data_IF_516118389996
#
_entry.id   IF_516118389996
#
_cell.length_a   1.000
_cell.length_b   1.000
_cell.length_c   1.000
_cell.angle_alpha   90.00
_cell.angle_beta   90.00
_cell.angle_gamma   90.00
#
_symmetry.space_group_name_H-M   'P 1'
#
loop_
_entity.id
_entity.type
_entity.pdbx_description
1 polymer ?
#
# COMPACT_ATOMS: atom_id res chain seq x y z
N UNK A 1 -2.12 9.45 -6.50
CA UNK A 1 -3.26 8.95 -6.20
C UNK A 1 -2.95 8.53 -4.27
N UNK A 2 -4.17 8.54 -3.56
CA UNK A 2 -4.01 7.95 -2.21
C UNK A 2 -5.00 7.18 -1.94
N UNK A 3 -4.04 5.83 -1.45
CA UNK A 3 -5.05 4.51 -1.17
C UNK A 3 -4.84 4.36 0.63
N UNK A 4 -6.07 4.22 1.32
CA UNK A 4 -6.55 3.82 2.66
C UNK A 4 -6.43 2.22 2.73
N UNK A 5 -5.68 1.70 3.95
CA UNK A 5 -5.74 0.23 4.28
C UNK A 5 -6.50 0.46 5.79
N UNK A 6 -7.71 -0.16 6.32
CA UNK A 6 -7.99 0.02 7.26
C UNK A 6 -8.45 -1.47 7.63
N UNK A 7 -7.98 -1.57 9.55
CA UNK A 7 -8.46 -3.01 10.14
C UNK A 7 -9.08 -2.24 11.09
N UNK A 8 -10.35 -3.03 11.24
CA UNK A 8 -10.86 -2.80 12.57
C UNK A 8 -10.70 -3.95 13.97
N UNK A 9 -10.25 -5.25 13.29
CA UNK A 9 -9.87 -6.16 14.59
C UNK A 9 -8.69 -6.69 13.71
N UNK A 10 -8.05 -6.72 14.79
CA UNK A 10 -6.64 -7.46 14.83
C UNK A 10 -6.50 -9.03 14.81
N UNK A 11 -5.95 -9.51 14.54
CA UNK A 11 -6.02 -10.79 14.48
C UNK A 11 -4.57 -11.62 14.92
N UNK A 12 -4.58 -12.68 15.61
CA UNK A 12 -3.13 -13.45 15.66
C UNK A 12 -2.27 -13.93 14.81
N UNK A 13 -1.52 -13.93 14.27
CA UNK A 13 -0.78 -14.95 13.60
C UNK A 13 -1.22 -14.98 11.82
N UNK A 14 -2.04 -13.19 11.80
CA UNK A 14 -2.40 -12.96 10.44
C UNK A 14 -1.48 -12.78 9.33
N UNK A 15 -1.66 -13.50 7.82
CA UNK A 15 -1.01 -13.35 6.92
C UNK A 15 -0.33 -12.17 6.53
N UNK A 16 0.31 -12.19 5.60
CA UNK A 16 0.64 -10.43 4.96
C UNK A 16 -0.58 -10.02 4.00
N UNK A 17 -0.99 -9.04 4.61
CA UNK A 17 -2.14 -8.41 3.53
C UNK A 17 -1.70 -7.82 2.22
N UNK A 18 -2.37 -7.48 1.32
CA UNK A 18 -1.93 -6.70 -0.05
C UNK A 18 -2.95 -6.11 -0.43
N UNK A 19 -3.01 -5.03 -1.15
CA UNK A 19 -4.04 -4.08 -1.25
C UNK A 19 -3.57 -4.15 -2.74
N UNK A 20 -4.62 -4.26 -3.65
CA UNK A 20 -4.77 -3.92 -5.25
C UNK A 20 -5.22 -2.76 -5.75
N UNK A 21 -4.67 -1.93 -6.38
CA UNK A 21 -4.76 -0.36 -6.92
C UNK A 21 -6.01 -1.01 -8.38
N UNK A 22 -6.50 0.32 -8.34
CA UNK A 22 -6.74 0.09 -10.11
C UNK A 22 -6.82 1.69 -10.29
N UNK A 23 -7.13 1.82 -11.68
CA UNK A 23 -7.05 2.80 -12.55
C UNK A 23 -5.36 3.64 -12.89
N UNK A 24 -4.71 2.91 -12.44
CA UNK A 24 -2.96 3.52 -13.04
C UNK A 24 -2.85 2.84 -14.32
N UNK A 25 -1.56 3.38 -14.93
CA UNK A 25 -1.04 3.27 -16.63
C UNK A 25 -0.33 2.19 -15.59
N UNK A 26 -0.37 0.97 -16.64
CA UNK A 26 0.56 0.05 -16.54
C UNK A 26 1.86 0.09 -16.44
N UNK A 27 2.38 1.13 -17.47
CA UNK A 27 3.43 1.24 -17.72
C UNK A 27 4.37 2.42 -17.64
N UNK A 28 3.40 3.04 -16.44
CA UNK A 28 3.80 4.30 -15.89
C UNK A 28 4.78 3.74 -14.29
N UNK A 29 5.63 4.41 -13.40
CA UNK A 29 6.38 4.31 -12.69
C UNK A 29 6.01 5.12 -11.43
N UNK A 30 5.48 4.37 -10.50
CA UNK A 30 5.19 4.67 -8.84
C UNK A 30 6.08 4.26 -8.02
N UNK A 31 5.83 5.45 -6.78
CA UNK A 31 6.64 5.32 -5.16
C UNK A 31 5.35 5.95 -4.81
N UNK A 32 5.51 5.19 -3.26
CA UNK A 32 5.09 5.53 -2.03
C UNK A 32 5.58 6.42 -1.39
N UNK A 33 4.74 7.71 -1.37
CA UNK A 33 5.65 8.45 -0.15
C UNK A 33 6.29 8.18 0.80
N UNK A 34 5.69 7.31 1.48
CA UNK A 34 6.11 6.31 3.05
C UNK A 34 6.90 5.74 2.71
N UNK A 35 7.57 4.96 1.49
CA UNK A 35 8.62 4.45 1.07
C UNK A 35 9.24 4.60 0.24
N UNK A 36 10.06 5.80 0.71
CA UNK A 36 11.13 6.60 -0.39
C UNK A 36 12.31 5.52 -1.33
N UNK A 37 12.11 5.19 -2.18
CA UNK A 37 13.00 5.02 -2.77
C UNK A 37 12.30 3.68 -3.33
N UNK A 38 11.39 3.09 -3.32
CA UNK A 38 10.82 1.47 -3.31
C UNK A 38 9.69 2.34 -5.15
N UNK A 39 10.59 1.61 -5.91
CA UNK A 39 9.46 1.94 -7.39
C UNK A 39 8.83 0.82 -7.62
N UNK A 40 7.69 1.35 -7.92
CA UNK A 40 6.52 0.00 -8.83
C UNK A 40 6.13 0.46 -9.94
N UNK A 41 5.78 -0.82 -10.96
CA UNK A 41 5.08 -0.17 -12.37
C UNK A 41 3.47 -0.30 -11.83
N UNK A 42 2.79 0.44 -12.42
CA UNK A 42 1.01 0.23 -12.39
C UNK A 42 0.77 -1.18 -12.32
N UNK A 43 1.04 -1.77 -13.26
CA UNK A 43 1.00 -3.50 -13.42
C UNK A 43 1.34 -4.49 -12.26
N UNK A 44 2.61 -4.18 -11.49
CA UNK A 44 2.40 -4.80 -9.99
C UNK A 44 1.72 -4.01 -9.41
N UNK A 45 1.36 -2.70 -8.92
CA UNK A 45 0.53 -2.40 -7.82
C UNK A 45 -0.87 -2.55 -7.91
N UNK A 46 -1.22 -3.05 -9.57
CA UNK A 46 -2.79 -3.51 -9.78
C UNK A 46 -3.01 -4.73 -9.41
N UNK A 47 -1.84 -5.87 -10.32
CA UNK A 47 -1.65 -7.46 -10.38
C UNK A 47 -1.87 -7.68 -8.90
N UNK A 48 -0.43 -7.56 -8.57
CA UNK A 48 0.74 -8.14 -7.84
C UNK A 48 0.19 -7.21 -6.21
N UNK A 49 -0.42 -6.38 -6.10
CA UNK A 49 -0.73 -5.59 -4.98
C UNK A 49 0.37 -4.85 -4.16
N UNK A 50 0.23 -4.22 -3.51
CA UNK A 50 1.00 -3.31 -2.44
C UNK A 50 0.88 -4.29 -1.72
N UNK A 51 1.72 -4.91 -0.70
CA UNK A 51 2.30 -5.45 0.72
C UNK A 51 1.84 -4.18 1.78
N UNK A 52 1.01 -4.45 2.65
CA UNK A 52 0.75 -3.88 3.73
C UNK A 52 1.33 -4.41 5.14
N UNK A 53 2.68 -3.36 5.06
CA UNK A 53 3.68 -3.97 6.81
C UNK A 53 3.35 -3.46 8.38
N UNK A 54 3.07 -4.47 8.71
CA UNK A 54 2.03 -4.27 10.01
C UNK A 54 3.12 -2.92 10.77
N UNK A 55 4.40 -2.52 10.54
CA UNK A 55 5.31 -1.62 11.30
C UNK A 55 4.39 -0.35 10.18
N UNK A 56 3.39 -0.05 9.66
CA UNK A 56 3.21 1.03 8.91
C UNK A 56 1.67 1.39 9.57
N UNK A 57 0.69 0.30 10.07
CA UNK A 57 -0.47 0.58 10.33
C UNK A 57 -0.37 1.71 11.88
N UNK A 58 -1.00 2.84 11.86
CA UNK A 58 -1.39 3.50 13.02
C UNK A 58 -1.47 2.33 14.65
N UNK A 59 -1.03 2.68 15.58
CA UNK A 59 -1.49 2.29 16.92
C UNK A 59 -0.62 0.82 16.78
N UNK A 60 0.10 0.62 16.09
CA UNK A 60 0.80 -0.75 16.05
C UNK A 60 0.22 -2.10 14.94
N UNK A 61 -0.74 -1.39 14.21
CA UNK A 61 -1.71 -2.66 14.33
C UNK A 61 -2.65 -3.25 14.25
N UNK A 62 -2.95 -3.33 15.62
CA UNK A 62 -3.84 -3.56 16.58
C UNK A 62 -5.41 -2.53 15.84
N UNK A 63 -6.48 -3.18 16.69
CA UNK A 63 -8.20 -2.75 16.41
C UNK A 63 -7.96 -1.23 16.02
N UNK A 64 -8.64 -0.98 15.23
CA UNK A 64 -9.33 0.55 14.22
C UNK A 64 -7.86 0.69 14.20
N UNK A 65 -6.89 0.29 13.40
CA UNK A 65 -5.74 0.61 12.47
C UNK A 65 -5.99 1.04 11.03
N UNK A 66 -4.91 2.05 11.10
CA UNK A 66 -5.10 2.60 9.46
C UNK A 66 -3.73 2.70 8.95
N UNK A 67 -3.28 3.01 7.52
CA UNK A 67 -2.10 3.31 6.80
C UNK A 67 -2.86 4.26 5.47
N UNK A 68 -2.01 5.29 5.21
CA UNK A 68 -2.84 5.85 4.08
C UNK A 68 -1.18 5.85 3.05
N UNK A 69 -1.27 5.55 1.86
CA UNK A 69 -0.73 5.60 1.02
C UNK A 69 -0.51 6.70 -0.30
N UNK A 70 0.59 7.73 0.05
CA UNK A 70 0.38 8.97 -1.26
C UNK A 70 1.07 8.17 -2.45
N UNK A 71 0.64 7.77 -3.35
CA UNK A 71 1.17 7.03 -5.16
C UNK A 71 1.22 8.35 -5.67
N UNK A 72 2.67 8.55 -5.82
CA UNK A 72 2.92 9.51 -6.75
C UNK A 72 3.48 8.91 -8.03
N UNK A 73 3.17 9.28 -8.90
CA UNK A 73 3.79 9.04 -10.71
C UNK A 73 5.52 9.91 -10.36
N UNK A 74 6.21 8.77 -11.08
CA UNK A 74 7.47 9.46 -11.41
C UNK A 74 7.62 10.52 -12.43
N UNK A 75 8.04 11.51 -12.44
CA UNK A 75 8.49 12.13 -14.33
C UNK A 75 9.17 10.96 -14.98
N UNK A 76 8.53 11.46 -16.00
CA UNK A 76 9.31 10.66 -17.20
C UNK A 76 10.56 11.20 -17.88
#
# INVERSE_FOLDING_TARGET
>A
AIVGYYRLLCEANVAFARVRLLGLAEDGVYEAASRPGETFSGAELMYAGLVIRPGELCGGGFDFSSVLYCIKKRPC
#
